data_IF_588639268113
#
_entry.id   IF_588639268113
#
_cell.length_a   1.000
_cell.length_b   1.000
_cell.length_c   1.000
_cell.angle_alpha   90.00
_cell.angle_beta   90.00
_cell.angle_gamma   90.00
#
_symmetry.space_group_name_H-M   'P 1'
#
loop_
_entity.id
_entity.type
_entity.pdbx_description
1 polymer ?
#
# COMPACT_ATOMS: atom_id res chain seq x y z
N UNK A 1 3.44 19.15 65.29
CA UNK A 1 4.42 18.81 66.27
C UNK A 1 4.70 17.61 66.05
N UNK A 2 6.03 17.51 65.34
CA UNK A 2 6.48 15.90 65.25
C UNK A 2 5.70 14.80 64.08
N UNK A 3 6.77 14.56 63.03
CA UNK A 3 8.37 14.51 62.97
C UNK A 3 8.64 13.71 61.58
N UNK A 4 9.71 14.66 60.66
CA UNK A 4 9.60 14.15 59.12
C UNK A 4 10.35 12.29 59.45
N UNK A 5 10.01 11.79 58.38
CA UNK A 5 11.15 10.87 57.67
C UNK A 5 11.40 11.03 56.29
N UNK A 6 12.27 11.98 55.61
CA UNK A 6 12.36 12.45 53.69
C UNK A 6 12.97 11.03 53.41
N UNK A 7 12.70 9.80 52.49
CA UNK A 7 13.50 9.23 51.76
C UNK A 7 14.81 9.35 50.74
N UNK A 8 15.75 9.76 50.81
CA UNK A 8 16.68 10.28 49.95
C UNK A 8 16.72 9.19 48.53
N UNK A 9 16.19 9.85 47.81
CA UNK A 9 16.23 8.83 45.78
C UNK A 9 17.89 9.70 45.62
N UNK A 10 19.08 9.00 45.17
CA UNK A 10 20.37 9.16 44.70
C UNK A 10 20.04 9.83 43.46
N UNK A 11 20.11 11.14 42.80
CA UNK A 11 20.38 11.71 42.00
C UNK A 11 21.51 10.94 40.98
N UNK A 12 21.74 11.09 39.66
CA UNK A 12 22.63 10.19 38.73
C UNK A 12 23.15 11.88 38.59
N UNK A 13 24.81 11.84 38.19
CA UNK A 13 25.71 13.02 37.43
C UNK A 13 25.15 12.94 36.18
N UNK A 14 24.67 14.40 36.05
CA UNK A 14 24.42 15.08 34.42
C UNK A 14 25.68 15.00 33.86
N UNK A 15 26.36 14.77 32.97
CA UNK A 15 27.38 14.96 32.27
C UNK A 15 27.58 16.04 31.03
N UNK A 16 27.88 17.50 31.55
CA UNK A 16 27.91 18.11 30.58
C UNK A 16 29.06 18.11 29.54
N UNK A 17 29.40 18.01 28.51
CA UNK A 17 30.40 18.45 27.89
C UNK A 17 30.43 19.84 28.05
N UNK A 18 31.99 20.44 28.21
CA UNK A 18 32.00 22.33 27.44
C UNK A 18 32.77 21.46 26.51
N UNK A 19 32.34 23.12 25.72
CA UNK A 19 33.06 23.93 24.52
C UNK A 19 34.32 24.21 24.98
N UNK A 20 35.42 24.19 23.75
CA UNK A 20 36.69 24.90 23.48
C UNK A 20 36.39 25.67 22.51
N UNK A 21 36.86 26.87 22.27
CA UNK A 21 37.10 27.79 21.55
C UNK A 21 38.85 27.87 21.38
N UNK A 22 39.13 27.79 20.31
CA UNK A 22 40.47 28.52 20.02
C UNK A 22 41.21 28.07 18.55
N UNK A 23 40.94 28.89 17.70
CA UNK A 23 42.39 28.94 16.58
C UNK A 23 43.56 27.83 16.70
N UNK A 24 43.66 28.03 15.09
CA UNK A 24 45.37 27.51 14.67
C UNK A 24 45.70 26.51 14.99
N UNK A 25 46.37 25.58 14.29
CA UNK A 25 47.75 25.17 13.77
C UNK A 25 47.84 24.18 12.56
N UNK A 26 48.42 24.68 11.93
CA UNK A 26 48.71 23.79 10.35
C UNK A 26 49.79 22.61 11.04
N UNK A 27 49.53 21.26 10.80
CA UNK A 27 50.58 20.02 10.75
C UNK A 27 49.98 18.59 10.50
N UNK A 28 50.35 18.22 8.99
CA UNK A 28 50.68 17.16 9.15
C UNK A 28 51.95 16.16 9.84
N UNK A 29 51.56 14.67 9.95
CA UNK A 29 51.40 13.39 9.45
C UNK A 29 51.04 12.25 10.66
N UNK A 30 50.83 11.71 10.15
CA UNK A 30 51.07 9.92 10.13
C UNK A 30 49.80 9.33 11.06
N UNK A 31 49.43 8.26 10.53
CA UNK A 31 48.44 7.19 10.73
C UNK A 31 48.61 6.29 12.00
N UNK A 32 48.38 6.38 13.29
CA UNK A 32 48.03 4.75 13.53
C UNK A 32 46.96 4.33 14.28
N UNK A 33 46.42 3.26 13.57
CA UNK A 33 45.30 2.68 13.39
C UNK A 33 45.35 1.94 15.06
N UNK A 34 44.18 2.29 15.86
CA UNK A 34 44.79 1.59 17.20
C UNK A 34 43.09 0.92 17.43
N UNK A 35 42.49 -0.48 16.30
CA UNK A 35 40.86 -0.65 16.59
C UNK A 35 40.98 -1.13 18.05
N UNK A 36 39.71 -0.23 19.04
CA UNK A 36 39.08 -1.18 19.40
C UNK A 36 38.00 -2.03 19.29
N UNK A 37 37.64 -3.33 19.27
CA UNK A 37 36.71 -4.12 18.91
C UNK A 37 35.60 -3.42 19.94
N UNK A 38 34.30 -2.88 19.33
CA UNK A 38 33.20 -2.38 19.83
C UNK A 38 32.46 -3.09 18.61
N UNK A 39 31.55 -4.16 18.94
CA UNK A 39 30.29 -4.96 17.96
C UNK A 39 29.60 -3.71 18.18
N UNK A 40 29.19 -3.28 16.76
CA UNK A 40 28.35 -2.05 16.18
C UNK A 40 26.58 -2.88 16.55
N UNK A 41 25.93 -2.46 16.50
CA UNK A 41 24.62 -2.95 16.80
C UNK A 41 24.20 -3.06 15.15
N UNK A 42 24.53 -2.69 14.30
CA UNK A 42 24.94 -2.88 12.85
C UNK A 42 25.07 -4.11 12.45
N UNK A 43 25.96 -4.65 13.05
CA UNK A 43 26.60 -6.36 12.72
C UNK A 43 25.83 -7.37 13.18
N UNK A 44 24.63 -6.62 14.36
CA UNK A 44 23.58 -8.29 14.50
C UNK A 44 22.83 -7.85 13.31
N UNK A 45 23.02 -6.99 12.58
CA UNK A 45 21.81 -6.90 11.51
C UNK A 45 21.95 -7.33 10.04
N UNK A 46 20.79 -8.15 9.26
CA UNK A 46 21.44 -8.94 8.15
C UNK A 46 22.23 -8.27 7.35
N UNK A 47 23.13 -8.05 6.74
CA UNK A 47 23.80 -6.69 5.77
C UNK A 47 22.88 -6.65 4.63
N UNK A 48 21.96 -5.69 4.27
CA UNK A 48 21.10 -5.86 3.14
C UNK A 48 21.81 -4.45 1.79
N UNK A 49 22.32 -5.10 1.10
CA UNK A 49 23.09 -4.52 0.10
C UNK A 49 22.41 -3.40 -0.81
N UNK A 50 21.08 -3.23 -0.54
CA UNK A 50 20.06 -2.22 -0.66
C UNK A 50 20.30 -0.89 -0.07
N UNK A 51 20.59 -1.00 1.30
CA UNK A 51 21.04 -0.24 2.26
C UNK A 51 22.37 1.34 2.17
N UNK A 52 22.96 0.09 1.09
CA UNK A 52 24.05 1.62 1.03
C UNK A 52 24.44 2.40 -0.16
N UNK A 53 23.96 3.84 0.94
CA UNK A 53 24.69 5.08 -0.37
C UNK A 53 25.71 4.64 -1.01
N UNK A 54 25.91 4.44 -2.17
CA UNK A 54 26.88 5.03 -3.30
C UNK A 54 26.68 6.48 -3.22
N UNK A 55 27.78 6.98 -2.71
CA UNK A 55 28.21 8.06 -2.94
C UNK A 55 28.90 7.65 -4.97
N UNK A 56 28.54 8.48 -5.51
CA UNK A 56 29.32 9.19 -6.51
C UNK A 56 30.55 8.66 -7.13
N UNK A 57 31.40 8.60 -6.24
CA UNK A 57 33.13 8.15 -6.38
C UNK A 57 33.90 7.60 -5.77
N UNK A 58 33.29 6.26 -5.24
CA UNK A 58 33.89 4.97 -5.04
C UNK A 58 33.77 3.90 -5.81
N UNK A 59 34.82 3.94 -7.18
CA UNK A 59 35.32 3.13 -7.72
C UNK A 59 35.79 1.76 -6.56
N UNK A 60 34.66 1.09 -6.78
CA UNK A 60 34.63 -0.57 -5.72
C UNK A 60 35.36 -1.52 -6.65
N UNK A 61 36.70 -2.00 -5.75
CA UNK A 61 37.35 -2.79 -5.64
C UNK A 61 36.84 -4.60 -5.61
N UNK A 62 36.67 -5.16 -6.76
CA UNK A 62 35.44 -6.10 -6.34
C UNK A 62 35.66 -6.72 -5.50
N UNK A 63 35.26 -6.90 -4.68
CA UNK A 63 35.52 -8.34 -2.99
C UNK A 63 33.71 -9.20 -4.29
N UNK A 64 34.32 -10.11 -4.17
CA UNK A 64 33.34 -11.17 -4.57
C UNK A 64 32.55 -11.66 -3.34
N UNK A 65 31.00 -12.13 -4.19
CA UNK A 65 30.41 -12.35 -3.34
C UNK A 65 30.79 -13.55 -1.97
N UNK A 66 30.42 -13.26 -0.52
CA UNK A 66 30.53 -14.69 -0.27
C UNK A 66 30.03 -16.43 -0.76
N UNK A 67 30.34 -17.25 -0.49
CA UNK A 67 29.50 -18.54 -1.66
C UNK A 67 28.42 -18.90 -1.13
N UNK A 68 27.53 -19.70 -2.11
CA UNK A 68 26.36 -19.87 -0.75
C UNK A 68 26.36 -20.98 -0.16
N UNK A 69 25.54 -20.55 0.97
CA UNK A 69 25.44 -21.84 2.07
C UNK A 69 24.79 -22.62 1.78
N UNK A 70 24.02 -23.12 0.62
CA UNK A 70 21.98 -23.62 0.39
C UNK A 70 22.96 -25.41 0.34
N UNK A 71 24.30 -25.64 0.18
CA UNK A 71 25.16 -27.16 0.41
C UNK A 71 25.23 -27.09 1.89
N UNK A 72 25.20 -25.98 2.72
CA UNK A 72 25.58 -26.73 4.21
C UNK A 72 24.94 -27.81 5.13
N UNK A 73 25.40 -28.77 5.77
CA UNK A 73 24.61 -30.07 6.45
C UNK A 73 23.56 -29.00 7.22
N UNK A 74 23.66 -27.57 7.75
CA UNK A 74 22.55 -27.07 8.57
C UNK A 74 21.40 -26.85 7.43
N UNK A 75 21.60 -26.09 6.35
CA UNK A 75 20.72 -26.09 5.23
C UNK A 75 20.08 -27.49 5.01
N UNK A 76 20.39 -28.49 4.65
CA UNK A 76 20.50 -29.95 4.69
C UNK A 76 19.20 -29.94 5.48
N UNK A 77 19.81 -29.76 6.92
CA UNK A 77 18.66 -30.00 8.40
C UNK A 77 17.32 -29.46 7.61
N UNK A 78 17.90 -28.28 7.49
CA UNK A 78 16.25 -26.93 7.28
C UNK A 78 15.65 -27.68 6.07
N UNK A 79 16.28 -28.12 4.81
CA UNK A 79 15.12 -29.07 4.09
C UNK A 79 14.47 -30.19 4.58
N UNK A 80 15.17 -31.57 5.56
CA UNK A 80 14.25 -32.04 5.71
C UNK A 80 13.65 -31.82 6.69
N UNK A 81 13.64 -30.80 7.47
CA UNK A 81 12.28 -30.63 8.07
C UNK A 81 10.86 -29.99 7.77
N UNK A 82 11.67 -28.94 6.46
CA UNK A 82 10.92 -28.20 5.79
C UNK A 82 10.18 -29.57 4.90
N UNK A 83 10.21 -30.46 4.53
CA UNK A 83 10.38 -31.58 3.50
C UNK A 83 8.86 -32.17 4.62
N UNK A 84 9.37 -32.46 5.98
CA UNK A 84 8.44 -32.94 7.07
C UNK A 84 6.94 -32.08 7.87
N UNK A 85 7.38 -31.05 7.59
CA UNK A 85 6.63 -29.99 8.56
C UNK A 85 5.67 -29.83 7.28
N UNK A 86 6.06 -28.43 6.46
CA UNK A 86 5.25 -27.92 5.63
C UNK A 86 3.49 -29.31 5.13
N UNK A 87 4.17 -30.26 4.82
CA UNK A 87 3.10 -31.35 4.62
C UNK A 87 1.89 -31.37 5.85
N UNK A 88 2.74 -31.70 6.62
CA UNK A 88 1.69 -31.63 8.42
C UNK A 88 1.24 -30.34 8.51
N UNK A 89 1.52 -29.15 7.92
CA UNK A 89 0.98 -28.01 8.35
C UNK A 89 -0.12 -28.12 7.17
N UNK A 90 -0.13 -28.54 6.27
CA UNK A 90 -1.40 -28.65 5.21
C UNK A 90 -2.42 -29.41 5.73
N UNK A 91 -1.85 -30.81 6.36
CA UNK A 91 -2.48 -31.82 6.21
C UNK A 91 -3.63 -31.58 7.09
N UNK A 92 -3.31 -31.28 8.49
CA UNK A 92 -3.83 -30.92 9.34
C UNK A 92 -5.11 -30.55 9.36
N UNK A 93 -5.02 -28.97 8.86
CA UNK A 93 -6.51 -28.09 8.68
C UNK A 93 -7.15 -29.30 7.42
N UNK A 94 -6.83 -29.78 6.67
CA UNK A 94 -7.83 -30.60 5.44
C UNK A 94 -8.43 -31.74 6.23
N UNK A 95 -7.99 -32.05 7.44
CA UNK A 95 -8.18 -33.31 8.33
C UNK A 95 -9.71 -33.17 9.00
N UNK A 96 -9.10 -31.53 9.13
CA UNK A 96 -10.42 -30.71 10.13
C UNK A 96 -10.94 -30.74 9.50
N UNK A 97 -11.14 -30.48 7.85
CA UNK A 97 -12.56 -29.85 7.01
C UNK A 97 -12.61 -31.08 6.66
N UNK A 98 -12.70 -32.33 7.23
CA UNK A 98 -13.53 -33.25 6.46
C UNK A 98 -14.72 -33.77 6.84
N UNK A 99 -16.15 -33.49 5.90
CA UNK A 99 -17.45 -34.39 6.14
C UNK A 99 -17.30 -35.05 7.57
N UNK A 100 -16.90 -36.25 7.47
CA UNK A 100 -16.23 -37.42 8.21
C UNK A 100 -15.68 -36.76 9.69
N UNK A 101 -15.07 -35.89 9.99
CA UNK A 101 -14.91 -34.69 11.20
C UNK A 101 -16.11 -34.82 12.44
N UNK A 102 -15.84 -35.33 13.73
CA UNK A 102 -17.08 -34.79 14.41
C UNK A 102 -17.73 -33.10 14.43
N UNK A 103 -16.52 -32.44 14.53
CA UNK A 103 -16.88 -30.79 14.14
C UNK A 103 -17.25 -30.50 13.11
N UNK A 104 -17.26 -31.28 11.45
CA UNK A 104 -18.55 -30.60 10.76
C UNK A 104 -19.48 -30.05 10.95
N UNK A 105 -20.77 -31.01 11.10
CA UNK A 105 -21.61 -30.26 11.50
C UNK A 105 -21.69 -28.75 11.93
N UNK A 106 -21.00 -28.21 13.12
CA UNK A 106 -20.93 -27.32 13.13
C UNK A 106 -20.67 -25.48 12.64
N UNK A 107 -19.77 -25.98 11.26
CA UNK A 107 -19.24 -25.05 10.70
C UNK A 107 -20.04 -25.21 9.47
N UNK A 108 -20.73 -26.27 8.86
CA UNK A 108 -21.09 -26.92 7.58
C UNK A 108 -22.64 -25.72 7.01
N UNK A 109 -22.91 -24.77 7.90
CA UNK A 109 -24.01 -23.97 7.26
C UNK A 109 -22.96 -22.74 6.55
N UNK A 110 -21.83 -22.66 6.89
CA UNK A 110 -20.96 -21.28 6.62
C UNK A 110 -20.44 -21.59 5.21
N UNK A 111 -20.70 -23.09 4.78
CA UNK A 111 -20.34 -23.36 3.65
C UNK A 111 -21.00 -23.84 2.73
N UNK A 112 -20.57 -23.26 1.07
CA UNK A 112 -21.41 -23.40 -0.28
C UNK A 112 -20.90 -24.18 -1.15
N UNK A 113 -21.80 -24.12 -2.03
CA UNK A 113 -21.31 -25.52 -3.12
C UNK A 113 -19.97 -24.51 -4.09
N UNK A 114 -19.06 -25.42 -4.32
CA UNK A 114 -18.13 -25.08 -4.87
C UNK A 114 -17.67 -25.16 -6.42
N UNK A 115 -17.14 -24.77 -7.03
CA UNK A 115 -16.80 -25.08 -8.40
C UNK A 115 -16.03 -26.28 -8.54
N UNK A 116 -15.43 -26.91 -7.40
CA UNK A 116 -14.33 -28.13 -7.71
C UNK A 116 -15.41 -29.67 -7.28
N UNK A 117 -15.76 -30.29 -8.41
CA UNK A 117 -16.68 -31.56 -7.96
C UNK A 117 -16.44 -32.09 -7.09
N UNK A 118 -17.51 -32.06 -5.94
CA UNK A 118 -17.65 -32.52 -4.62
C UNK A 118 -16.81 -32.36 -3.72
N UNK A 119 -16.85 -30.59 -3.95
CA UNK A 119 -16.17 -29.97 -2.96
C UNK A 119 -16.80 -29.18 -2.30
N UNK A 120 -17.09 -28.25 -1.42
CA UNK A 120 -17.66 -27.42 -0.84
C UNK A 120 -16.53 -26.26 -0.71
N UNK A 121 -16.99 -24.63 -0.44
CA UNK A 121 -16.12 -23.82 -0.70
C UNK A 121 -16.78 -23.04 0.89
N UNK A 122 -15.31 -22.87 1.36
CA UNK A 122 -15.15 -21.52 2.78
C UNK A 122 -15.72 -20.26 2.32
N UNK A 123 -16.84 -19.81 1.87
CA UNK A 123 -17.10 -18.68 1.48
C UNK A 123 -17.33 -17.86 2.82
N UNK A 124 -16.63 -17.74 4.37
CA UNK A 124 -17.21 -17.10 5.78
C UNK A 124 -17.02 -15.56 5.64
N UNK A 125 -15.39 -15.61 4.73
CA UNK A 125 -15.08 -13.67 4.78
C UNK A 125 -15.72 -13.10 3.87
N UNK A 126 -16.70 -11.88 4.48
CA UNK A 126 -17.48 -11.19 4.05
C UNK A 126 -16.28 -10.48 3.17
N UNK A 127 -15.86 -9.86 3.22
CA UNK A 127 -14.82 -8.91 1.79
C UNK A 127 -14.42 -9.93 1.53
N UNK A 128 -13.91 -10.78 1.66
CA UNK A 128 -13.71 -11.99 0.13
C UNK A 128 -14.62 -12.63 -0.63
N UNK A 129 -15.41 -13.07 0.33
CA UNK A 129 -16.81 -12.87 -0.56
C UNK A 129 -17.61 -12.32 -1.58
N UNK A 130 -17.45 -11.02 -1.00
CA UNK A 130 -17.88 -9.97 -1.95
C UNK A 130 -17.27 -9.47 -3.30
N UNK A 131 -15.89 -9.33 -2.81
CA UNK A 131 -14.84 -9.43 -4.14
C UNK A 131 -15.04 -10.59 -4.83
N UNK A 132 -14.95 -11.91 -4.51
CA UNK A 132 -15.20 -13.56 -5.08
C UNK A 132 -16.05 -13.56 -5.86
N UNK A 133 -17.81 -13.28 -5.86
CA UNK A 133 -18.63 -13.31 -6.28
C UNK A 133 -18.64 -12.33 -7.35
N UNK A 134 -18.08 -11.04 -7.03
CA UNK A 134 -18.19 -9.67 -8.38
C UNK A 134 -16.96 -9.79 -9.23
N UNK A 135 -16.02 -10.75 -9.32
CA UNK A 135 -15.33 -11.16 -10.14
C UNK A 135 -15.09 -10.80 -11.82
N UNK A 136 -16.52 -11.60 -11.98
CA UNK A 136 -17.13 -11.08 -14.28
C UNK A 136 -17.44 -9.73 -13.64
N UNK A 137 -17.89 -8.95 -13.11
CA UNK A 137 -18.57 -7.68 -12.45
C UNK A 137 -17.04 -6.89 -13.27
N UNK A 138 -16.16 -6.90 -12.11
CA UNK A 138 -15.15 -6.28 -12.09
C UNK A 138 -14.40 -6.48 -13.25
N UNK A 139 -14.37 -7.53 -13.68
CA UNK A 139 -13.92 -8.05 -15.30
C UNK A 139 -13.89 -7.20 -16.31
N UNK A 140 -15.66 -7.44 -16.81
CA UNK A 140 -15.90 -6.74 -17.34
C UNK A 140 -15.62 -4.92 -16.92
N UNK A 141 -15.64 -4.56 -15.91
CA UNK A 141 -14.89 -3.28 -15.47
C UNK A 141 -13.49 -2.81 -16.12
N UNK A 142 -12.43 -3.50 -15.35
CA UNK A 142 -11.68 -3.65 -16.16
C UNK A 142 -11.31 -3.53 -17.40
N UNK A 143 -11.97 -4.29 -18.58
CA UNK A 143 -11.77 -4.36 -19.68
C UNK A 143 -12.46 -3.09 -20.15
N UNK A 144 -13.59 -2.55 -19.76
CA UNK A 144 -13.80 -1.18 -20.04
C UNK A 144 -13.19 -0.18 -19.40
N UNK A 145 -12.60 -0.24 -18.46
CA UNK A 145 -11.86 1.23 -18.15
C UNK A 145 -10.58 1.11 -19.17
N UNK A 146 -10.15 -0.36 -19.40
CA UNK A 146 -8.78 -0.02 -20.68
C UNK A 146 -9.06 0.23 -21.84
N UNK A 147 -10.42 -0.02 -22.16
CA UNK A 147 -11.03 0.54 -23.67
C UNK A 147 -11.22 2.09 -23.85
N UNK A 148 -11.88 2.38 -22.72
CA UNK A 148 -12.33 3.53 -22.51
C UNK A 148 -10.79 4.92 -23.08
N UNK A 149 -10.16 4.17 -21.75
CA UNK A 149 -8.54 4.79 -21.80
C UNK A 149 -7.97 4.42 -23.04
N UNK A 150 -7.68 3.33 -23.84
CA UNK A 150 -7.20 3.27 -24.85
C UNK A 150 -7.91 4.51 -26.27
N UNK A 151 -8.94 4.97 -26.22
CA UNK A 151 -9.71 5.29 -26.65
C UNK A 151 -9.59 7.10 -26.44
N UNK A 152 -9.60 7.25 -25.58
CA UNK A 152 -9.40 8.78 -25.01
C UNK A 152 -7.86 8.54 -25.08
N UNK A 153 -7.04 7.88 -25.15
CA UNK A 153 -5.42 8.05 -25.58
C UNK A 153 -5.23 7.82 -26.91
N UNK A 154 -6.09 7.13 -27.97
CA UNK A 154 -6.32 7.34 -29.29
C UNK A 154 -6.70 9.07 -29.78
N UNK A 155 -7.16 9.47 -28.89
CA UNK A 155 -8.30 10.54 -30.02
C UNK A 155 -7.43 12.07 -29.60
N UNK A 156 -6.53 11.87 -28.65
CA UNK A 156 -5.63 13.08 -28.26
C UNK A 156 -5.09 13.30 -29.06
N UNK A 157 -5.07 14.71 -30.04
CA UNK A 157 -4.31 15.22 -30.62
C UNK A 157 -2.75 15.09 -30.32
N UNK A 158 -1.90 14.38 -31.07
CA UNK A 158 -0.39 14.60 -30.80
C UNK A 158 -0.23 16.29 -31.21
N UNK A 159 -0.30 17.34 -30.65
CA UNK A 159 0.49 18.51 -30.68
C UNK A 159 1.76 18.93 -31.33
N UNK A 160 2.57 18.72 -31.96
CA UNK A 160 3.78 18.70 -32.67
C UNK A 160 4.62 19.80 -32.12
N UNK A 161 3.68 21.07 -32.04
CA UNK A 161 4.57 22.41 -31.40
C UNK A 161 4.96 22.63 -29.94
N UNK A 162 4.63 21.98 -29.14
CA UNK A 162 4.88 21.96 -27.85
C UNK A 162 6.26 21.61 -27.18
N UNK A 163 7.48 22.27 -27.17
CA UNK A 163 8.88 21.83 -26.66
C UNK A 163 8.26 21.08 -25.84
N UNK A 164 9.51 19.73 -25.74
CA UNK A 164 9.52 18.42 -25.16
C UNK A 164 9.14 18.70 -23.43
N UNK A 165 9.34 19.98 -22.82
CA UNK A 165 9.16 20.52 -21.51
C UNK A 165 7.84 20.76 -21.31
N UNK A 166 7.27 21.61 -21.96
CA UNK A 166 5.66 22.03 -22.13
C UNK A 166 5.22 20.68 -22.57
N UNK A 167 5.33 19.73 -23.62
CA UNK A 167 4.71 18.48 -23.54
C UNK A 167 4.63 17.45 -22.53
N UNK A 168 5.63 17.69 -21.50
CA UNK A 168 5.84 17.05 -20.33
C UNK A 168 5.26 17.95 -18.96
N UNK A 169 4.44 18.92 -18.99
CA UNK A 169 3.79 19.15 -18.00
C UNK A 169 1.82 19.83 -18.60
N UNK A 170 1.78 18.93 -19.45
CA UNK A 170 0.83 19.41 -20.34
C UNK A 170 0.45 18.22 -20.87
N UNK A 171 -0.01 17.19 -20.04
CA UNK A 171 -0.63 15.86 -20.51
C UNK A 171 -1.73 15.60 -19.57
N UNK A 172 -2.94 16.96 -19.63
CA UNK A 172 -3.86 16.79 -18.54
C UNK A 172 -4.92 15.98 -19.10
N UNK A 173 -5.05 15.25 -20.09
CA UNK A 173 -5.83 14.32 -20.61
C UNK A 173 -5.93 13.11 -19.58
N UNK A 174 -4.69 12.39 -19.30
CA UNK A 174 -4.66 11.27 -18.50
C UNK A 174 -5.38 11.91 -17.14
N UNK A 175 -4.91 13.02 -16.52
CA UNK A 175 -4.91 12.99 -15.12
C UNK A 175 -6.51 13.53 -14.89
N UNK A 176 -7.23 14.35 -15.75
CA UNK A 176 -8.58 14.79 -16.06
C UNK A 176 -9.37 13.48 -16.32
N UNK A 177 -8.99 12.47 -17.08
CA UNK A 177 -9.83 11.28 -17.25
C UNK A 177 -9.83 10.27 -15.97
N UNK A 178 -8.08 10.30 -15.23
CA UNK A 178 -8.20 9.63 -13.79
C UNK A 178 -9.30 10.36 -12.72
N UNK A 179 -9.62 11.93 -13.08
CA UNK A 179 -9.95 12.61 -12.28
C UNK A 179 -11.28 11.95 -11.90
N UNK A 180 -12.30 11.95 -12.87
CA UNK A 180 -13.88 11.61 -14.08
C UNK A 180 -13.90 9.98 -13.84
N UNK A 181 -12.74 9.31 -13.69
CA UNK A 181 -12.79 7.99 -13.60
C UNK A 181 -13.24 7.53 -12.00
N UNK A 182 -12.14 8.12 -11.30
CA UNK A 182 -12.23 8.15 -9.93
C UNK A 182 -13.66 8.60 -9.26
N UNK A 183 -14.22 9.88 -9.44
CA UNK A 183 -15.33 10.22 -9.22
C UNK A 183 -16.33 9.41 -9.42
N UNK A 184 -16.79 8.97 -10.89
CA UNK A 184 -17.88 7.97 -11.01
C UNK A 184 -17.60 6.93 -10.43
N UNK A 185 -16.05 6.01 -10.08
CA UNK A 185 -15.88 4.84 -9.40
C UNK A 185 -16.30 5.31 -8.13
N UNK A 186 -16.14 6.30 -7.05
CA UNK A 186 -16.51 6.18 -5.86
C UNK A 186 -17.83 6.85 -5.85
N UNK A 187 -18.54 6.82 -6.29
CA UNK A 187 -19.97 7.72 -6.79
C UNK A 187 -20.96 5.91 -6.71
N UNK A 188 -20.09 5.30 -7.55
CA UNK A 188 -20.93 3.79 -6.99
C UNK A 188 -20.59 2.98 -6.62
N UNK A 189 -19.43 3.20 -5.84
CA UNK A 189 -18.90 2.55 -4.84
C UNK A 189 -19.98 2.87 -3.40
N UNK A 190 -19.61 4.25 -3.63
CA UNK A 190 -20.64 4.33 -2.22
C UNK A 190 -21.78 5.58 -2.14
N UNK A 191 -21.96 5.69 -3.21
CA UNK A 191 -23.82 6.68 -3.84
C UNK A 191 -23.49 8.14 -3.27
N UNK A 192 -24.81 8.31 -2.15
CA UNK A 192 -24.60 9.43 -1.08
C UNK A 192 -23.57 10.07 -0.61
N UNK A 193 -22.79 8.72 0.27
CA UNK A 193 -22.00 9.10 0.91
C UNK A 193 -20.54 9.88 -0.10
N UNK A 194 -20.45 9.93 -0.85
CA UNK A 194 -19.48 10.35 -1.75
C UNK A 194 -19.43 11.83 -1.25
N UNK A 195 -20.51 12.55 -1.07
CA UNK A 195 -20.64 13.53 -0.36
C UNK A 195 -20.15 14.30 0.80
N UNK A 196 -19.93 13.03 1.65
CA UNK A 196 -19.11 12.93 2.54
C UNK A 196 -17.59 13.09 2.57
N UNK A 197 -17.25 11.92 1.39
CA UNK A 197 -15.80 12.12 1.20
C UNK A 197 -15.43 13.00 1.01
N UNK A 198 -15.85 13.84 -0.32
CA UNK A 198 -15.68 15.07 -0.84
C UNK A 198 -15.49 16.07 0.22
N UNK A 199 -16.27 16.56 0.99
CA UNK A 199 -16.34 17.46 1.85
C UNK A 199 -15.24 17.14 3.01
N UNK A 200 -14.77 15.62 3.00
CA UNK A 200 -13.51 15.55 4.16
C UNK A 200 -12.15 15.79 3.27
N UNK A 201 -12.22 15.78 1.76
CA UNK A 201 -11.00 16.17 1.07
C UNK A 201 -10.93 17.74 1.11
N UNK A 202 -11.88 18.45 0.49
CA UNK A 202 -12.48 20.22 0.42
C UNK A 202 -11.76 20.71 2.10
N UNK A 203 -12.14 20.07 3.10
CA UNK A 203 -11.45 20.62 4.25
C UNK A 203 -9.97 20.48 4.48
N UNK A 204 -9.78 19.50 4.37
CA UNK A 204 -8.14 19.11 4.18
C UNK A 204 -7.59 19.93 3.25
N UNK A 205 -7.74 20.05 1.98
CA UNK A 205 -7.43 20.79 1.07
C UNK A 205 -7.20 22.34 1.41
N UNK A 206 -8.52 22.71 1.99
CA UNK A 206 -8.64 23.83 2.23
C UNK A 206 -7.44 24.02 3.61
N UNK A 207 -7.13 23.50 4.44
CA UNK A 207 -6.52 23.34 5.86
C UNK A 207 -4.70 23.41 5.31
N UNK A 208 -4.25 22.32 4.55
CA UNK A 208 -2.93 21.98 3.60
C UNK A 208 -2.93 23.89 2.96
N UNK A 209 -3.75 24.51 2.40
CA UNK A 209 -3.54 25.80 1.27
C UNK A 209 -3.98 26.69 2.09
N UNK A 210 -4.26 27.08 3.15
CA UNK A 210 -4.64 28.25 3.90
C UNK A 210 -3.43 28.16 4.55
N UNK A 211 -3.05 27.11 5.32
CA UNK A 211 -2.00 26.77 6.49
C UNK A 211 -0.68 27.18 5.71
N UNK A 212 -0.21 26.73 4.60
CA UNK A 212 0.52 26.82 3.57
C UNK A 212 2.32 25.94 4.74
N UNK A 213 3.56 26.66 4.21
CA UNK A 213 4.41 25.99 5.18
C UNK A 213 4.20 26.59 6.60
N UNK A 214 3.52 26.40 7.52
CA UNK A 214 3.33 26.72 8.77
C UNK A 214 3.60 25.52 9.32
N UNK A 215 4.00 25.25 10.72
CA UNK A 215 3.20 23.79 11.16
C UNK A 215 2.29 23.61 11.92
N UNK A 216 1.23 24.96 11.97
CA UNK A 216 -0.22 24.48 12.15
C UNK A 216 -0.78 24.09 10.93
N UNK A 217 -0.06 23.46 9.93
CA UNK A 217 -0.47 23.22 8.52
C UNK A 217 -0.52 21.26 9.01
N UNK A 218 0.42 21.25 9.47
CA UNK A 218 0.58 19.67 10.14
C UNK A 218 0.04 19.46 10.99
N UNK A 219 -0.57 19.95 12.13
CA UNK A 219 -0.92 20.04 13.38
C UNK A 219 -2.59 19.52 13.27
N UNK A 220 -3.11 20.52 12.99
CA UNK A 220 -4.05 20.48 12.34
C UNK A 220 -4.86 19.43 11.41
N UNK A 221 -4.00 19.90 9.83
CA UNK A 221 -4.53 17.98 9.48
C UNK A 221 -4.45 16.86 10.31
N UNK A 222 -3.52 16.43 10.73
CA UNK A 222 -3.38 15.14 11.94
C UNK A 222 -4.40 15.56 12.85
N UNK A 223 -5.16 16.17 13.53
CA UNK A 223 -5.97 16.44 14.43
C UNK A 223 -7.26 16.03 13.56
N UNK A 224 -7.90 17.00 12.38
CA UNK A 224 -9.31 16.83 11.89
C UNK A 224 -9.34 15.39 10.94
N UNK A 225 -8.24 14.73 10.72
CA UNK A 225 -8.36 13.77 10.15
C UNK A 225 -8.44 12.36 11.16
N UNK A 226 -7.70 12.46 12.29
CA UNK A 226 -7.84 11.86 13.62
C UNK A 226 -9.24 12.31 13.63
N UNK A 227 -9.77 13.06 13.99
CA UNK A 227 -11.32 13.29 14.82
C UNK A 227 -12.58 12.83 13.97
N UNK A 228 -11.81 13.14 12.20
CA UNK A 228 -12.60 11.86 11.29
C UNK A 228 -12.47 10.79 11.29
N UNK A 229 -11.78 9.83 11.23
CA UNK A 229 -11.28 8.30 11.70
C UNK A 229 -11.71 7.77 13.50
N UNK A 230 -11.68 8.68 14.51
CA UNK A 230 -12.35 8.34 15.46
C UNK A 230 -14.11 8.40 15.28
N UNK A 231 -14.52 9.99 14.76
CA UNK A 231 -15.69 10.15 13.77
C UNK A 231 -16.59 9.01 13.45
N UNK A 232 -15.92 8.20 12.21
CA UNK A 232 -16.37 7.44 11.55
C UNK A 232 -16.15 6.14 12.53
N UNK A 233 -15.42 5.49 13.09
CA UNK A 233 -15.79 4.66 14.20
C UNK A 233 -16.98 4.44 15.05
N UNK A 234 -17.48 5.61 15.47
CA UNK A 234 -17.91 5.63 16.50
C UNK A 234 -19.12 6.04 16.10
N UNK A 235 -19.45 6.36 14.88
CA UNK A 235 -20.77 6.87 14.15
C UNK A 235 -21.00 5.93 13.02
N UNK A 236 -20.33 4.90 12.89
CA UNK A 236 -20.48 4.30 12.02
C UNK A 236 -20.56 4.38 10.20
N UNK A 237 -19.57 5.68 9.94
CA UNK A 237 -20.15 6.38 8.92
C UNK A 237 -20.89 7.61 8.57
N UNK A 238 -21.26 7.86 9.52
CA UNK A 238 -22.46 8.97 10.07
C UNK A 238 -23.74 8.91 8.97
N UNK A 239 -24.32 7.88 9.53
CA UNK A 239 -25.44 7.64 8.96
C UNK A 239 -26.57 9.22 8.89
N UNK A 240 -27.35 9.41 7.77
CA UNK A 240 -27.99 10.82 7.94
C UNK A 240 -29.05 10.91 8.76
N UNK A 241 -29.85 9.45 8.86
CA UNK A 241 -30.81 9.25 9.30
C UNK A 241 -30.96 9.04 11.17
N UNK A 242 -29.85 8.89 11.41
CA UNK A 242 -29.18 9.49 13.39
C UNK A 242 -29.41 11.08 13.34
N UNK A 243 -29.15 11.68 12.51
CA UNK A 243 -28.94 13.28 12.83
C UNK A 243 -30.25 14.01 12.68
N UNK A 244 -30.73 13.26 11.06
CA UNK A 244 -31.85 13.87 10.79
C UNK A 244 -32.34 13.31 10.16
N UNK A 245 -34.11 12.74 10.73
CA UNK A 245 -35.41 11.82 10.25
C UNK A 245 -35.66 11.86 8.58
N UNK A 246 -35.21 13.80 8.59
CA UNK A 246 -36.29 13.56 7.10
C UNK A 246 -35.14 13.10 6.06
N UNK A 247 -33.65 13.18 5.97
CA UNK A 247 -33.28 12.40 5.40
C UNK A 247 -32.47 11.00 5.49
N UNK A 248 -33.14 10.27 6.48
CA UNK A 248 -32.61 9.02 6.19
C UNK A 248 -33.24 8.01 5.22
N UNK A 249 -34.15 8.37 4.27
CA UNK A 249 -34.23 8.27 3.10
C UNK A 249 -33.44 7.80 2.17
N UNK A 250 -32.17 8.81 2.27
CA UNK A 250 -30.79 8.97 1.81
C UNK A 250 -29.84 7.54 1.89
N UNK A 251 -29.71 7.28 3.27
CA UNK A 251 -28.90 6.31 3.88
C UNK A 251 -29.04 4.90 2.78
N UNK A 252 -30.53 4.73 2.15
CA UNK A 252 -30.96 3.28 1.21
C UNK A 252 -29.85 3.85 0.07
N UNK A 253 -29.57 4.63 -0.36
CA UNK A 253 -28.71 5.13 -1.45
C UNK A 253 -27.52 5.58 -1.36
N UNK A 254 -26.83 4.43 -0.69
CA UNK A 254 -25.31 4.43 0.55
C UNK A 254 -24.40 3.68 -0.67
N UNK A 255 -24.84 3.00 -1.97
CA UNK A 255 -24.31 2.68 -2.54
C UNK A 255 -23.68 0.72 -3.28
N UNK A 256 -22.65 0.33 -3.53
CA UNK A 256 -22.25 -1.34 -3.55
C UNK A 256 -21.39 -1.14 -2.52
N UNK A 257 -20.74 -0.62 -1.61
CA UNK A 257 -20.23 -0.64 -0.40
C UNK A 257 -20.72 0.53 0.32
N UNK A 258 -21.29 0.18 1.11
CA UNK A 258 -22.58 1.17 2.35
C UNK A 258 -21.09 1.73 2.94
N UNK A 259 -20.07 1.07 3.93
CA UNK A 259 -19.06 0.75 4.67
C UNK A 259 -17.80 1.34 4.09
N UNK A 260 -18.03 3.17 3.89
CA UNK A 260 -17.14 4.16 2.50
C UNK A 260 -16.38 4.56 4.09
N UNK A 261 -16.21 4.31 5.02
CA UNK A 261 -15.67 4.63 5.92
C UNK A 261 -14.30 3.63 6.45
N UNK A 262 -14.53 2.42 5.88
CA UNK A 262 -13.10 1.52 6.13
C UNK A 262 -12.20 1.57 5.36
N UNK A 263 -12.29 1.66 3.92
CA UNK A 263 -11.58 2.22 2.62
C UNK A 263 -11.16 3.51 2.77
N UNK A 264 -11.89 4.45 3.28
CA UNK A 264 -11.03 5.68 3.92
C UNK A 264 -9.98 5.82 5.20
N UNK A 265 -9.93 4.62 5.34
CA UNK A 265 -9.04 4.71 6.57
C UNK A 265 -7.39 4.64 6.12
N UNK A 266 -7.36 4.27 5.22
CA UNK A 266 -6.04 3.86 4.03
C UNK A 266 -5.73 5.69 3.33
N UNK A 267 -6.73 6.37 2.65
CA UNK A 267 -7.06 7.28 2.24
C UNK A 267 -6.55 8.89 3.39
N UNK A 268 -6.77 8.37 4.28
CA UNK A 268 -6.62 9.61 5.44
C UNK A 268 -5.00 9.66 5.07
N UNK A 269 -4.23 8.61 5.34
CA UNK A 269 -2.19 8.82 5.53
C UNK A 269 -2.42 9.73 4.06
N UNK A 270 -2.71 9.45 2.47
CA UNK A 270 -2.95 10.39 1.54
C UNK A 270 -3.29 11.41 1.78
N UNK A 271 -4.21 12.08 2.10
CA UNK A 271 -5.01 13.71 2.70
C UNK A 271 -3.61 13.96 3.64
N UNK A 272 -2.80 13.40 4.22
CA UNK A 272 -1.33 13.56 5.16
C UNK A 272 -0.48 13.71 4.27
N UNK A 273 -0.43 12.72 3.66
CA UNK A 273 1.04 12.73 2.42
C UNK A 273 0.95 14.58 1.73
N UNK A 274 -0.31 14.31 1.75
CA UNK A 274 -0.29 15.71 0.30
C UNK A 274 -0.13 17.02 1.39
N UNK A 275 -0.44 17.07 2.52
CA UNK A 275 -0.10 18.31 3.55
C UNK A 275 1.34 18.54 3.39
N UNK A 276 1.94 17.22 4.37
CA UNK A 276 3.38 17.67 4.22
C UNK A 276 4.22 17.54 2.93
N UNK A 277 3.86 17.21 1.29
CA UNK A 277 4.28 17.49 0.51
C UNK A 277 4.29 19.16 -0.03
N UNK A 278 3.29 19.61 0.42
CA UNK A 278 2.53 21.03 0.07
C UNK A 278 3.61 21.65 1.12
N UNK A 279 3.54 21.41 2.43
CA UNK A 279 4.71 22.12 3.65
C UNK A 279 5.77 22.22 3.41
N UNK A 280 6.73 20.82 2.83
CA UNK A 280 8.03 21.01 1.89
C UNK A 280 8.35 21.93 1.10
N UNK A 281 7.51 21.94 0.34
CA UNK A 281 7.48 22.77 -1.68
C UNK A 281 7.20 24.07 -0.54
N UNK A 282 6.52 24.53 0.12
CA UNK A 282 6.21 25.98 0.90
C UNK A 282 7.61 26.34 1.60
N UNK A 283 8.08 25.96 2.29
CA UNK A 283 9.33 25.68 3.11
C UNK A 283 10.78 25.56 2.17
N UNK A 284 10.67 25.36 0.69
CA UNK A 284 11.81 25.42 -0.19
C UNK A 284 12.97 23.84 0.46
N UNK A 285 12.52 22.99 1.29
CA UNK A 285 12.99 21.72 1.88
C UNK A 285 13.42 20.63 0.61
N UNK A 286 12.61 20.92 0.33
CA UNK A 286 12.41 19.89 -1.03
C UNK A 286 13.48 20.49 -2.06
N UNK A 287 14.02 19.39 -2.74
CA UNK A 287 15.04 19.79 -4.13
C UNK A 287 13.89 20.21 -5.43
N UNK A 288 14.43 21.51 -5.85
CA UNK A 288 13.47 21.80 -7.13
C UNK A 288 13.57 21.04 -8.46
N UNK A 289 12.62 21.05 -8.91
CA UNK A 289 13.35 20.06 -10.49
C UNK A 289 13.90 20.30 -11.02
N UNK A 290 13.78 22.09 -10.94
CA UNK A 290 15.16 23.06 -12.33
C UNK A 290 16.27 22.52 -11.46
N UNK A 291 16.24 21.64 -10.49
CA UNK A 291 18.23 21.61 -9.93
C UNK A 291 18.09 20.17 -10.31
N UNK A 292 17.50 19.42 -11.35
CA UNK A 292 17.69 18.43 -11.71
C UNK A 292 17.90 18.24 -12.96
N UNK A 293 17.68 19.01 -13.96
CA UNK A 293 18.04 19.16 -15.54
C UNK A 293 19.45 18.08 -15.87
N UNK A 294 19.35 17.12 -16.44
CA UNK A 294 20.16 16.17 -17.02
C UNK A 294 19.98 14.86 -16.68
N UNK A 295 19.17 14.19 -15.65
CA UNK A 295 18.92 13.32 -14.71
C UNK A 295 18.21 12.31 -15.60
N UNK A 296 18.33 11.41 -16.27
CA UNK A 296 17.89 10.30 -17.17
C UNK A 296 16.43 9.93 -16.28
N UNK A 297 17.01 9.26 -15.09
CA UNK A 297 16.35 8.44 -14.15
C UNK A 297 16.24 8.63 -12.82
N UNK A 298 15.27 8.81 -11.97
CA UNK A 298 15.15 9.49 -10.60
C UNK A 298 14.90 8.03 -9.85
N UNK A 299 15.65 7.63 -8.78
CA UNK A 299 15.27 6.81 -8.14
C UNK A 299 14.10 7.30 -7.30
N UNK A 300 13.38 5.94 -6.53
CA UNK A 300 11.79 6.24 -6.10
C UNK A 300 12.00 7.04 -5.08
N UNK A 301 13.13 7.31 -3.97
CA UNK A 301 12.90 8.14 -3.20
C UNK A 301 13.52 9.44 -3.49
N UNK A 302 13.89 9.53 -4.79
CA UNK A 302 14.00 11.25 -4.94
C UNK A 302 13.15 11.55 -5.55
N UNK A 303 12.03 11.01 -6.26
CA UNK A 303 10.81 11.03 -6.73
C UNK A 303 10.08 12.05 -5.48
N UNK A 304 9.76 10.74 -4.61
CA UNK A 304 9.14 11.43 -3.55
C UNK A 304 9.60 12.99 -2.68
N UNK A 305 10.80 13.50 -2.78
CA UNK A 305 11.76 14.34 -2.12
C UNK A 305 11.61 15.66 -2.74
N UNK A 306 11.24 15.62 -4.29
CA UNK A 306 11.21 16.49 -5.25
C UNK A 306 9.83 17.12 -5.09
N UNK A 307 10.19 18.45 -4.47
CA UNK A 307 8.70 19.25 -4.83
C UNK A 307 8.22 20.06 -6.30
N UNK A 308 6.90 19.95 -6.47
CA UNK A 308 6.17 20.94 -7.66
C UNK A 308 5.97 22.17 -7.71
N UNK A 309 6.20 22.61 -8.38
CA UNK A 309 5.13 24.16 -8.91
C UNK A 309 4.24 24.40 -7.83
N UNK A 310 3.86 25.40 -7.51
CA UNK A 310 2.28 25.63 -6.54
C UNK A 310 1.11 25.27 -7.47
N UNK A 311 1.29 25.42 -9.31
CA UNK A 311 -0.24 25.32 -9.97
C UNK A 311 -0.41 23.66 -9.82
N UNK A 312 0.46 22.70 -9.40
CA UNK A 312 0.62 21.72 -9.55
C UNK A 312 -0.60 20.78 -8.19
N UNK A 313 -0.17 21.50 -7.03
CA UNK A 313 -1.02 21.32 -5.52
C UNK A 313 -2.22 21.76 -6.06
N UNK A 314 -3.09 21.54 -7.08
CA UNK A 314 -4.51 22.12 -7.56
C UNK A 314 -5.35 20.80 -6.74
N UNK A 315 -6.86 21.49 -6.33
CA UNK A 315 -7.67 20.91 -6.01
C UNK A 315 -7.53 19.80 -6.55
N UNK A 316 -8.17 19.77 -8.09
CA UNK A 316 -8.32 18.64 -9.05
C UNK A 316 -7.23 17.78 -8.85
N UNK A 317 -5.81 17.70 -9.00
CA UNK A 317 -5.18 17.11 -8.90
C UNK A 317 -5.06 16.30 -7.26
N UNK A 318 -5.23 16.81 -6.19
CA UNK A 318 -5.16 16.59 -5.07
C UNK A 318 -6.56 15.62 -5.10
N UNK A 319 -7.79 15.63 -5.79
CA UNK A 319 -8.97 14.67 -5.68
C UNK A 319 -8.37 13.34 -6.49
N UNK A 320 -7.82 14.03 -7.33
CA UNK A 320 -7.63 12.68 -8.59
C UNK A 320 -6.31 11.66 -7.51
N UNK A 321 -5.52 12.15 -7.04
CA UNK A 321 -4.73 11.44 -6.27
C UNK A 321 -5.43 10.58 -5.05
N UNK A 322 -5.89 11.32 -4.04
CA UNK A 322 -6.90 10.56 -3.22
C UNK A 322 -7.51 9.64 -3.39
N UNK A 323 -8.53 9.55 -4.42
CA UNK A 323 -9.61 8.72 -4.97
C UNK A 323 -8.91 7.75 -6.02
N UNK A 324 -7.86 7.86 -6.53
CA UNK A 324 -7.24 7.03 -7.57
C UNK A 324 -7.39 5.61 -6.95
N UNK A 325 -8.94 5.04 -7.93
CA UNK A 325 -9.19 3.72 -7.64
C UNK A 325 -8.34 2.88 -6.94
N UNK A 326 -7.37 2.37 -7.89
CA UNK A 326 -6.62 1.24 -7.43
C UNK A 326 -6.29 1.31 -6.15
N UNK A 327 -6.04 2.67 -6.01
CA UNK A 327 -5.32 2.86 -4.51
C UNK A 327 -5.98 3.57 -3.73
N UNK A 328 -7.12 3.96 -3.68
CA UNK A 328 -8.65 3.70 -3.05
C UNK A 328 -9.06 2.59 -2.18
N UNK A 329 -9.11 1.37 -2.59
CA UNK A 329 -9.77 0.36 -2.17
C UNK A 329 -9.01 -0.49 -1.50
N UNK A 330 -7.17 -0.40 -2.37
CA UNK A 330 -6.61 -1.83 -1.50
C UNK A 330 -4.57 -1.39 -1.81
N UNK A 331 -4.48 -0.35 -2.78
CA UNK A 331 -3.84 0.15 -3.22
C UNK A 331 -2.23 0.55 -2.10
N UNK A 332 -0.94 0.08 -2.22
CA UNK A 332 -0.28 0.75 -1.33
C UNK A 332 -0.39 2.54 -1.52
N UNK A 333 0.16 2.73 0.17
CA UNK A 333 -0.10 4.45 0.04
C UNK A 333 1.69 4.70 -0.45
N UNK A 334 1.33 6.01 -1.53
CA UNK A 334 2.27 6.68 -2.21
C UNK A 334 2.03 7.27 -1.56
N UNK A 335 3.29 8.68 -2.40
CA UNK A 335 3.32 10.74 -1.65
C UNK A 335 2.33 10.94 -2.67
N UNK A 336 2.32 11.94 -2.70
CA UNK A 336 1.43 13.18 -4.04
C UNK A 336 2.68 13.62 -4.83
N UNK A 337 4.18 13.91 -4.21
CA UNK A 337 4.75 13.94 -5.45
C UNK A 337 5.23 12.90 -6.08
N UNK A 338 5.25 11.32 -5.71
CA UNK A 338 5.47 10.06 -6.13
C UNK A 338 4.57 10.12 -7.21
N UNK A 339 2.96 10.56 -6.95
CA UNK A 339 1.76 9.99 -7.88
C UNK A 339 2.11 11.00 -8.92
N UNK A 340 1.91 12.58 -8.65
CA UNK A 340 2.26 13.49 -9.33
C UNK A 340 3.95 12.88 -10.38
N UNK A 341 4.71 12.45 -10.42
CA UNK A 341 5.98 12.11 -10.95
C UNK A 341 4.99 11.22 -12.08
N UNK A 342 5.01 9.89 -11.55
CA UNK A 342 4.30 8.85 -11.92
C UNK A 342 3.62 9.34 -13.66
N UNK A 343 2.23 10.25 -13.37
CA UNK A 343 1.59 10.59 -13.89
C UNK A 343 2.01 11.84 -15.41
N UNK A 344 3.02 12.59 -14.57
CA UNK A 344 3.42 13.71 -15.77
C UNK A 344 4.72 12.83 -16.24
N UNK A 345 5.53 11.74 -15.85
CA UNK A 345 6.21 11.34 -16.57
C UNK A 345 6.40 9.94 -16.72
N UNK A 346 5.52 9.36 -17.22
CA UNK A 346 5.25 7.97 -17.74
C UNK A 346 6.83 7.37 -18.28
N UNK A 347 7.54 6.64 -17.71
CA UNK A 347 8.87 6.21 -17.69
C UNK A 347 8.98 5.86 -19.33
N UNK A 348 9.95 6.63 -20.01
CA UNK A 348 10.04 6.00 -21.11
C UNK A 348 10.52 4.61 -21.94
N UNK A 349 11.07 4.61 -20.82
CA UNK A 349 10.79 2.57 -21.11
C UNK A 349 10.24 1.87 -20.23
N UNK A 350 8.82 1.03 -21.00
CA UNK A 350 8.58 0.44 -20.19
C UNK A 350 9.74 -0.59 -19.22
N UNK A 351 9.64 -1.47 -18.56
CA UNK A 351 10.32 -3.03 -18.47
C UNK A 351 9.19 -3.58 -19.39
N UNK A 352 10.44 -3.85 -20.91
CA UNK A 352 9.45 -4.85 -21.95
C UNK A 352 8.50 -5.63 -21.25
N UNK A 353 7.17 -5.29 -22.10
CA UNK A 353 5.96 -5.92 -22.51
C UNK A 353 5.12 -7.63 -21.48
N UNK A 354 6.27 -7.87 -20.66
CA UNK A 354 6.31 -8.80 -19.49
C UNK A 354 6.10 -8.11 -18.20
N UNK A 355 5.80 -7.02 -17.86
CA UNK A 355 5.17 -6.96 -16.27
C UNK A 355 4.08 -6.70 -16.32
N UNK A 356 3.01 -6.87 -17.32
CA UNK A 356 1.42 -6.93 -17.06
C UNK A 356 0.90 -8.94 -17.38
N UNK A 357 1.82 -8.93 -18.10
CA UNK A 357 1.61 -10.63 -18.29
C UNK A 357 2.28 -11.42 -17.16
N UNK A 358 3.42 -11.38 -16.50
CA UNK A 358 3.83 -11.14 -14.95
C UNK A 358 2.90 -11.42 -14.17
N UNK A 359 2.07 -10.28 -13.59
CA UNK A 359 0.98 -9.76 -12.96
C UNK A 359 -0.03 -10.12 -13.13
N UNK A 360 -0.21 -10.64 -14.23
CA UNK A 360 -1.80 -11.75 -14.51
C UNK A 360 -1.47 -12.78 -14.37
N UNK A 361 -0.43 -13.42 -14.60
CA UNK A 361 -0.28 -15.01 -14.24
C UNK A 361 -0.34 -14.82 -12.73
N UNK A 362 0.86 -14.06 -12.10
CA UNK A 362 0.85 -14.27 -10.68
C UNK A 362 -0.74 -13.58 -10.20
N UNK A 363 -1.33 -13.39 -10.38
CA UNK A 363 -2.45 -12.86 -9.80
C UNK A 363 -3.56 -14.25 -10.16
N UNK A 364 -3.75 -15.03 -10.92
CA UNK A 364 -4.40 -15.77 -11.30
C UNK A 364 -4.25 -17.29 -10.62
N UNK A 365 -2.48 -17.20 -10.91
CA UNK A 365 -2.19 -18.30 -9.73
C UNK A 365 -2.51 -18.16 -8.22
N UNK A 366 -2.48 -16.87 -7.88
CA UNK A 366 -2.27 -16.40 -6.57
C UNK A 366 -3.84 -16.45 -5.98
N UNK A 367 -5.01 -16.46 -6.97
CA UNK A 367 -6.28 -16.48 -6.82
C UNK A 367 -6.43 -17.96 -7.06
N UNK A 368 -5.88 -18.65 -7.69
CA UNK A 368 -6.49 -20.05 -7.76
C UNK A 368 -5.67 -20.59 -6.71
N UNK A 369 -4.78 -20.55 -6.37
CA UNK A 369 -4.19 -20.80 -4.45
C UNK A 369 -5.29 -20.14 -3.45
N UNK A 370 -5.41 -19.43 -3.76
CA UNK A 370 -7.12 -18.92 -2.26
C UNK A 370 -8.19 -20.03 -2.43
N UNK A 371 -8.52 -20.19 -3.35
CA UNK A 371 -10.02 -20.92 -4.14
C UNK A 371 -9.16 -22.12 -3.69
N UNK A 372 -8.26 -22.74 -3.99
CA UNK A 372 -7.76 -24.27 -4.01
C UNK A 372 -7.77 -24.15 -2.22
N UNK A 373 -6.90 -23.23 -1.43
CA UNK A 373 -7.04 -23.25 0.07
C UNK A 373 -8.21 -23.47 0.85
N UNK A 374 -9.32 -22.72 0.32
CA UNK A 374 -10.85 -22.80 0.76
C UNK A 374 -11.69 -23.71 0.14
N UNK A 375 -11.44 -24.50 -0.72
CA UNK A 375 -11.97 -25.72 -1.16
C UNK A 375 -11.36 -26.97 0.10
N UNK A 376 -10.54 -26.64 0.12
CA UNK A 376 -9.79 -27.76 1.07
C UNK A 376 -9.50 -27.67 2.83
N UNK A 377 -9.60 -26.37 3.11
CA UNK A 377 -9.14 -26.00 4.48
C UNK A 377 -10.44 -24.88 4.96
N UNK A 378 -11.29 -25.04 6.00
CA UNK A 378 -12.30 -24.64 6.24
C UNK A 378 -12.13 -23.57 7.35
N UNK A 379 -10.69 -23.33 7.65
CA UNK A 379 -10.48 -22.63 8.48
C UNK A 379 -11.18 -21.12 8.93
N UNK A 380 -11.26 -20.49 7.99
CA UNK A 380 -12.51 -19.05 8.61
C UNK A 380 -13.76 -19.47 8.79
N UNK A 381 -14.75 -20.89 8.41
CA UNK A 381 -15.58 -21.09 9.03
C UNK A 381 -15.32 -21.78 10.55
N UNK A 382 -14.42 -22.61 10.43
CA UNK A 382 -14.30 -22.98 11.93
C UNK A 382 -14.10 -21.97 12.85
N UNK A 383 -13.11 -21.07 12.63
CA UNK A 383 -13.00 -19.49 13.51
C UNK A 383 -14.26 -19.22 13.70
N UNK A 384 -15.29 -18.67 12.88
CA UNK A 384 -16.14 -17.45 12.66
C UNK A 384 -16.94 -18.71 13.53
N UNK A 385 -17.12 -19.98 13.82
CA UNK A 385 -18.09 -20.53 15.01
C UNK A 385 -17.96 -21.14 15.84
N UNK A 386 -16.35 -20.78 16.32
CA UNK A 386 -15.52 -21.90 17.25
C UNK A 386 -15.85 -23.16 17.44
N UNK A 387 -15.35 -23.79 16.36
CA UNK A 387 -15.67 -24.98 16.12
C UNK A 387 -14.51 -25.87 16.55
N UNK A 388 -13.53 -25.53 17.11
CA UNK A 388 -12.31 -25.81 17.60
C UNK A 388 -12.24 -27.30 19.25
N UNK A 389 -13.44 -27.55 19.45
CA UNK A 389 -14.23 -28.37 20.65
C UNK A 389 -13.55 -29.58 20.50
N UNK A 390 -12.48 -30.12 21.73
CA UNK A 390 -11.79 -31.02 21.32
C UNK A 390 -10.17 -30.75 20.41
N UNK A 391 -9.91 -29.89 19.76
CA UNK A 391 -8.57 -29.49 19.32
C UNK A 391 -7.72 -29.90 20.10
N UNK A 392 -6.42 -30.73 19.25
CA UNK A 392 -5.11 -30.66 20.21
C UNK A 392 -4.35 -29.10 20.26
N UNK A 393 -3.55 -28.88 20.82
CA UNK A 393 -2.68 -27.23 20.35
C UNK A 393 -1.91 -26.84 19.20
N UNK A 394 -1.88 -28.23 19.09
CA UNK A 394 -0.98 -28.13 17.27
C UNK A 394 -1.92 -27.99 16.62
N UNK A 395 -3.25 -28.50 16.52
CA UNK A 395 -4.48 -28.38 15.30
C UNK A 395 -5.25 -26.72 15.58
N UNK A 396 -5.36 -26.22 16.24
CA UNK A 396 -5.98 -24.81 17.18
C UNK A 396 -4.65 -24.07 16.11
N UNK A 397 -3.28 -24.24 16.57
CA UNK A 397 -2.59 -23.52 16.05
C UNK A 397 -2.37 -23.72 14.34
N UNK A 398 -2.47 -24.70 14.15
CA UNK A 398 -2.69 -24.11 12.42
C UNK A 398 -4.11 -23.66 12.00
N UNK A 399 -5.25 -23.86 12.64
CA UNK A 399 -6.66 -23.39 12.47
C UNK A 399 -6.08 -21.60 12.26
N UNK A 400 -5.12 -21.14 13.69
CA UNK A 400 -4.91 -19.60 13.69
C UNK A 400 -4.25 -19.39 12.60
N UNK A 401 -2.77 -20.22 12.46
CA UNK A 401 -2.01 -19.99 11.18
C UNK A 401 -2.41 -19.90 9.96
N UNK A 402 -3.61 -21.21 9.26
CA UNK A 402 -3.79 -20.56 7.73
C UNK A 402 -4.88 -19.44 7.96
N UNK A 403 -5.38 -19.52 9.11
CA UNK A 403 -6.35 -17.92 8.92
C UNK A 403 -5.51 -16.77 9.09
N UNK A 404 -4.53 -16.68 9.21
CA UNK A 404 -3.37 -15.92 9.30
C UNK A 404 -2.95 -15.61 7.47
N UNK A 405 -2.53 -17.05 7.15
CA UNK A 405 -1.90 -17.31 5.22
C UNK A 405 -3.30 -16.58 5.06
N UNK A 406 -4.58 -16.94 4.87
CA UNK A 406 -5.89 -16.67 4.32
C UNK A 406 -5.48 -15.21 4.12
N UNK A 407 -5.81 -14.50 5.31
CA UNK A 407 -5.61 -12.66 5.63
C UNK A 407 -4.62 -12.38 4.49
N UNK A 408 -3.38 -13.02 4.43
CA UNK A 408 -2.03 -12.45 4.03
C UNK A 408 -2.49 -12.71 2.67
N UNK A 409 -2.88 -13.44 2.03
CA UNK A 409 -2.75 -13.89 0.24
C UNK A 409 -4.53 -13.17 -0.18
N UNK A 410 -5.08 -13.00 0.73
CA UNK A 410 -6.66 -11.82 0.34
C UNK A 410 -5.87 -10.42 -0.04
N UNK A 411 -4.57 -9.77 1.26
CA UNK A 411 -4.25 -8.74 0.92
C UNK A 411 -3.13 -8.74 -0.59
N UNK A 412 -2.49 -9.77 -0.66
CA UNK A 412 -1.50 -9.85 -2.24
C UNK A 412 -2.17 -10.03 -3.14
N UNK A 413 -3.59 -10.44 -3.30
CA UNK A 413 -4.92 -10.21 -4.27
C UNK A 413 -5.28 -9.47 -4.64
N UNK A 414 -5.39 -8.67 -3.71
CA UNK A 414 -6.27 -7.00 -4.13
C UNK A 414 -4.85 -6.37 -4.37
N UNK A 415 -3.67 -6.16 -3.74
CA UNK A 415 -2.72 -5.46 -4.16
C UNK A 415 -2.49 -5.37 -6.24
N UNK A 416 -2.33 -6.98 -6.46
CA UNK A 416 -1.87 -7.14 -7.73
C UNK A 416 -2.37 -6.20 -8.86
N UNK A 417 -4.26 -6.87 -8.20
CA UNK A 417 -5.40 -5.80 -9.01
C UNK A 417 -4.78 -4.65 -9.16
N UNK A 418 -4.35 -3.54 -8.17
CA UNK A 418 -4.34 -2.51 -8.08
C UNK A 418 -3.35 -2.30 -9.16
N UNK A 419 -1.86 -3.02 -9.19
CA UNK A 419 -1.13 -2.63 -10.50
C UNK A 419 -1.20 -3.04 -11.97
N UNK A 420 -2.39 -3.63 -12.33
CA UNK A 420 -3.06 -3.98 -13.78
C UNK A 420 -3.76 -2.77 -14.37
N UNK A 421 -4.28 -1.77 -14.11
CA UNK A 421 -4.51 -0.59 -14.72
C UNK A 421 -3.58 0.10 -14.58
N UNK A 422 -2.01 0.19 -14.45
CA UNK A 422 -0.94 1.14 -14.48
C UNK A 422 -0.63 0.90 -15.92
N UNK A 423 -0.50 1.82 -17.00
CA UNK A 423 -0.44 1.53 -18.56
C UNK A 423 1.07 2.17 -18.24
N UNK A 424 1.98 1.87 -18.48
CA UNK A 424 3.34 1.99 -18.21
C UNK A 424 2.89 1.95 -20.25
N UNK A 425 3.36 3.61 -20.69
CA UNK A 425 3.27 4.09 -22.26
C UNK A 425 3.75 2.78 -23.32
N UNK A 426 2.94 2.32 -23.87
CA UNK A 426 3.27 1.39 -25.00
C UNK A 426 3.82 2.11 -26.26
N UNK A 427 5.09 1.83 -26.11
CA UNK A 427 5.44 2.18 -27.91
C UNK A 427 5.12 1.15 -28.66
N UNK A 428 3.53 1.58 -29.54
CA UNK A 428 3.53 0.87 -30.67
C UNK A 428 1.88 0.22 -30.76
N UNK A 429 1.00 1.29 -31.56
CA UNK A 429 -0.28 0.81 -31.82
C UNK A 429 -0.14 -0.76 -32.61
N UNK A 430 0.87 -0.93 -32.89
CA UNK A 430 0.90 -1.97 -33.33
C UNK A 430 0.44 -3.75 -32.92
N UNK A 431 0.95 -3.66 -31.32
CA UNK A 431 0.93 -4.91 -30.53
C UNK A 431 -0.61 -5.54 -30.12
N UNK A 432 -1.65 -4.52 -30.23
CA UNK A 432 -3.07 -5.14 -29.41
C UNK A 432 -3.38 -5.57 -30.46
N UNK A 433 -3.16 -4.70 -31.67
CA UNK A 433 -3.74 -5.78 -33.58
C UNK A 433 -3.56 -7.42 -33.33
N UNK A 434 -2.15 -7.64 -33.28
CA UNK A 434 -1.55 -8.89 -32.92
C UNK A 434 -2.53 -9.51 -31.80
N UNK A 435 -2.94 -9.55 -30.74
CA UNK A 435 -3.59 -10.40 -29.78
C UNK A 435 -4.82 -10.48 -30.18
N UNK A 436 -5.57 -10.15 -31.05
CA UNK A 436 -6.89 -10.19 -31.94
C UNK A 436 -6.88 -11.07 -33.28
N UNK A 437 -5.57 -11.22 -34.16
CA UNK A 437 -5.15 -11.76 -35.33
C UNK A 437 -4.41 -13.17 -34.60
#
# INVERSE_FOLDING_TARGET
MNTEEETQIPLLPTHTPLSPDFSKDMGTPTQHSTTHGGINITDLTVNIPSSVRHSLSSQTNGKQPAPSRWGTLEFKLYYAVFLVVVPIMIWIPVSLSSPLHPNFPFYRNKLEDGWIPGRLVDNSDAQYRTFRNNIPVLSVAILLHLLVKYIASSLSPDSPSLTSRARRFNTPSSLMFNLIFSLITVTILHGINVLKIVLILFINYLLAKRLRGSRSSIIMTWVFNGAVLFGNEVFEGWKLGQWFEGLAWLDDHAGLYHRWYISFNITMLRLVSFTMDYYWACNKKGKDLDDLEGVKELSEKQRQALSHPDSIYSFSNFVAYALYPPLYLAGPIMTFNDFMWQHRYPNKQPPASTPIKGYTIRFLCSLLTMECILHFMYVVAIKDRKAWVGYTPAQISMVGFWNLIIVWLKVVDMEDISWLPCPYKNNGGNEFARLLS
#
